data_IF_161963715256
#
_entry.id   IF_161963715256
#
_cell.length_a   1.000
_cell.length_b   1.000
_cell.length_c   1.000
_cell.angle_alpha   90.00
_cell.angle_beta   90.00
_cell.angle_gamma   90.00
#
_symmetry.space_group_name_H-M   'P 1'
#
loop_
_entity.id
_entity.type
_entity.pdbx_description
1 polymer ?
#
# COMPACT_ATOMS: atom_id res chain seq x y z
N UNK A 1 26.71 -14.46 5.49
CA UNK A 1 27.01 -12.70 6.35
C UNK A 1 27.33 -11.92 5.09
N UNK A 2 27.05 -12.13 3.91
CA UNK A 2 27.30 -10.96 2.71
C UNK A 2 26.12 -10.32 2.53
N UNK A 3 24.53 -11.10 2.33
CA UNK A 3 23.60 -10.70 1.87
C UNK A 3 22.66 -9.65 2.80
N UNK A 4 23.15 -9.83 4.40
CA UNK A 4 22.79 -8.93 5.25
C UNK A 4 23.03 -7.10 5.00
N UNK A 5 24.54 -7.51 4.93
CA UNK A 5 25.08 -6.39 4.54
C UNK A 5 25.17 -5.42 3.22
N UNK A 6 24.67 -6.50 2.66
CA UNK A 6 24.00 -5.41 1.43
C UNK A 6 22.76 -5.03 1.15
N UNK A 7 21.95 -5.51 2.09
CA UNK A 7 20.42 -5.39 2.11
C UNK A 7 20.53 -4.08 3.19
N UNK A 8 21.41 -4.58 4.43
CA UNK A 8 21.53 -3.19 5.18
C UNK A 8 22.13 -1.55 4.50
N UNK A 9 23.06 -2.01 3.57
CA UNK A 9 23.27 -0.45 2.71
C UNK A 9 22.33 -0.12 1.72
N UNK A 10 21.38 -1.09 1.39
CA UNK A 10 20.19 -0.42 0.45
C UNK A 10 19.09 0.08 1.24
N UNK A 11 19.42 -0.06 2.65
CA UNK A 11 17.91 0.10 3.29
C UNK A 11 18.42 1.75 4.37
N UNK A 12 20.15 1.79 4.51
CA UNK A 12 20.82 3.05 4.86
C UNK A 12 20.58 4.15 3.88
N UNK A 13 21.09 3.61 2.74
CA UNK A 13 21.00 4.53 1.41
C UNK A 13 19.96 5.05 1.12
N UNK A 14 18.76 4.73 1.30
CA UNK A 14 17.23 4.88 1.15
C UNK A 14 17.05 5.85 1.72
N UNK A 15 17.51 7.27 2.14
CA UNK A 15 17.03 8.08 2.87
C UNK A 15 15.69 9.03 2.70
N UNK A 16 14.81 8.77 2.45
CA UNK A 16 13.86 9.70 2.18
C UNK A 16 13.55 10.77 2.84
N UNK A 17 14.64 11.00 4.16
CA UNK A 17 14.48 12.28 5.30
C UNK A 17 15.38 13.34 4.48
N UNK A 18 16.44 12.83 3.17
CA UNK A 18 17.12 13.93 2.75
C UNK A 18 16.61 14.34 1.60
N UNK A 19 14.78 14.67 1.25
CA UNK A 19 14.56 14.74 0.12
C UNK A 19 15.09 14.89 -1.47
N UNK A 20 15.40 13.72 -1.70
CA UNK A 20 16.38 13.68 -3.13
C UNK A 20 15.00 13.55 -4.24
N UNK A 21 14.03 14.10 -4.56
CA UNK A 21 13.13 13.85 -5.58
C UNK A 21 13.27 11.96 -5.92
N UNK A 22 14.58 11.91 -6.06
CA UNK A 22 14.38 10.42 -6.68
C UNK A 22 13.48 9.09 -5.76
N UNK A 23 13.94 9.28 -4.88
CA UNK A 23 12.94 8.60 -3.52
C UNK A 23 11.63 8.27 -3.48
N UNK A 24 10.65 9.93 -3.24
CA UNK A 24 9.14 9.80 -3.85
C UNK A 24 9.56 8.93 -5.53
N UNK A 25 10.05 9.17 -6.75
CA UNK A 25 10.15 9.13 -7.49
C UNK A 25 9.84 7.18 -7.93
N UNK A 26 10.81 6.89 -7.44
CA UNK A 26 10.70 5.32 -6.97
C UNK A 26 9.50 4.79 -6.29
N UNK A 27 9.74 5.01 -5.31
CA UNK A 27 7.88 5.04 -4.34
C UNK A 27 6.67 5.20 -5.49
N UNK A 28 6.19 5.92 -6.44
CA UNK A 28 5.34 6.39 -7.13
C UNK A 28 5.58 5.02 -8.25
N UNK A 29 6.59 4.98 -9.01
CA UNK A 29 6.66 3.91 -9.95
C UNK A 29 6.77 2.44 -9.78
N UNK A 30 6.92 2.18 -7.80
CA UNK A 30 6.35 1.06 -7.67
C UNK A 30 5.22 0.97 -7.19
N UNK A 31 4.56 1.79 -6.95
CA UNK A 31 2.79 2.22 -6.91
C UNK A 31 1.93 1.86 -8.00
N UNK A 32 3.03 2.13 -9.30
CA UNK A 32 2.17 2.18 -10.47
C UNK A 32 2.58 0.64 -11.12
N UNK A 33 3.69 0.45 -10.59
CA UNK A 33 3.94 -1.38 -11.22
C UNK A 33 3.16 -2.26 -10.32
N UNK A 34 2.72 -2.03 -9.34
CA UNK A 34 1.89 -2.79 -8.34
C UNK A 34 0.62 -2.84 -8.97
N UNK A 35 -0.07 -1.34 -9.13
CA UNK A 35 -1.16 -0.81 -9.35
C UNK A 35 -1.73 -1.99 -11.48
N UNK A 36 -0.45 -1.57 -12.05
CA UNK A 36 -0.59 -2.22 -13.52
C UNK A 36 -0.78 -3.79 -13.08
N UNK A 37 -0.25 -4.12 -12.55
CA UNK A 37 0.36 -5.68 -11.98
C UNK A 37 -1.13 -5.99 -11.44
N UNK A 38 -1.74 -5.53 -10.75
CA UNK A 38 -2.93 -5.78 -10.17
C UNK A 38 -4.18 -5.65 -11.08
N UNK A 39 -4.21 -4.73 -12.40
CA UNK A 39 -4.82 -4.47 -12.97
C UNK A 39 -4.98 -5.72 -14.10
N UNK A 40 -3.95 -6.03 -14.75
CA UNK A 40 -3.54 -7.29 -15.56
C UNK A 40 -3.76 -8.81 -15.18
N UNK A 41 -3.87 -8.79 -13.79
CA UNK A 41 -4.35 -9.99 -13.09
C UNK A 41 -5.86 -10.43 -13.12
N UNK A 42 -6.63 -8.92 -13.12
CA UNK A 42 -8.03 -9.02 -13.21
C UNK A 42 -8.66 -9.15 -11.57
N UNK A 43 -10.11 -8.65 -11.38
CA UNK A 43 -10.85 -8.61 -10.17
C UNK A 43 -10.49 -9.46 -8.69
N UNK A 44 -10.06 -10.48 -9.16
CA UNK A 44 -9.92 -11.03 -8.01
C UNK A 44 -8.30 -10.90 -7.09
N UNK A 45 -7.76 -10.30 -7.74
CA UNK A 45 -6.37 -10.33 -7.90
C UNK A 45 -6.03 -8.80 -7.00
N UNK A 46 -6.90 -7.91 -8.01
CA UNK A 46 -7.19 -6.30 -6.87
C UNK A 46 -7.50 -6.68 -5.88
N UNK A 47 -8.98 -7.53 -5.87
CA UNK A 47 -9.77 -7.39 -4.19
C UNK A 47 -8.83 -8.41 -3.27
N UNK A 48 -7.86 -9.21 -3.62
CA UNK A 48 -6.65 -9.46 -2.51
C UNK A 48 -5.90 -8.47 -2.09
N UNK A 49 -4.84 -7.50 -3.29
CA UNK A 49 -4.38 -6.56 -2.61
C UNK A 49 -5.10 -5.57 -2.70
N UNK A 50 -6.46 -5.51 -2.14
CA UNK A 50 -7.23 -4.44 -1.22
C UNK A 50 -6.82 -4.46 -0.28
N UNK A 51 -7.53 -5.80 0.18
CA UNK A 51 -7.53 -6.72 1.95
C UNK A 51 -6.56 -6.78 1.91
N UNK A 52 -5.12 -7.34 1.76
CA UNK A 52 -3.56 -7.45 2.08
C UNK A 52 -3.58 -5.98 2.32
N UNK A 53 -3.51 -4.92 1.66
CA UNK A 53 -3.48 -3.22 2.02
C UNK A 53 -4.22 -2.84 3.28
N UNK A 54 -5.72 -3.18 3.80
CA UNK A 54 -5.94 -2.57 4.78
C UNK A 54 -5.35 -3.95 6.04
N UNK A 55 -4.86 -5.02 5.66
CA UNK A 55 -4.24 -5.73 6.92
C UNK A 55 -2.89 -5.35 7.02
N UNK A 56 -2.53 -4.58 6.00
CA UNK A 56 -0.74 -4.04 6.47
C UNK A 56 -1.24 -2.61 6.95
N UNK A 57 -2.05 -1.33 6.77
CA UNK A 57 -2.57 -0.92 7.19
C UNK A 57 -3.23 -1.08 8.83
N UNK A 58 -3.69 -1.85 9.08
CA UNK A 58 -3.98 -2.72 10.89
C UNK A 58 -3.05 -2.80 11.61
N UNK A 59 -2.02 -3.19 10.73
CA UNK A 59 -0.52 -4.06 11.59
C UNK A 59 0.36 -2.97 11.73
N UNK A 60 0.48 -2.24 10.61
CA UNK A 60 1.19 -0.82 10.66
C UNK A 60 0.96 0.22 11.91
N UNK A 61 -0.21 0.18 12.43
CA UNK A 61 -0.63 1.10 13.33
C UNK A 61 -0.85 0.59 14.98
N UNK A 62 -0.41 -0.82 14.70
CA UNK A 62 -0.33 -1.35 16.07
C UNK A 62 1.40 -1.83 16.25
N UNK A 63 2.11 -1.46 15.10
CA UNK A 63 3.47 -1.65 15.68
C UNK A 63 3.91 -0.75 16.51
N UNK A 64 4.87 -1.45 17.75
CA UNK A 64 5.32 -0.63 18.53
C UNK A 64 6.96 -0.12 18.06
N UNK A 65 6.86 0.95 17.05
CA UNK A 65 8.14 1.41 16.38
C UNK A 65 9.15 1.98 16.98
N UNK A 66 8.84 2.05 18.76
CA UNK A 66 9.62 2.94 19.41
C UNK A 66 10.86 1.21 19.95
N UNK A 67 10.05 0.37 20.05
CA UNK A 67 11.18 -1.10 20.25
C UNK A 67 11.39 -1.42 19.24
N UNK A 68 10.96 -1.46 18.05
CA UNK A 68 11.35 -1.55 17.02
C UNK A 68 12.75 -0.95 16.42
N UNK A 69 12.89 0.53 16.86
CA UNK A 69 14.26 1.64 16.48
C UNK A 69 15.27 0.72 17.75
N UNK A 70 14.90 0.07 18.74
CA UNK A 70 15.75 -0.39 19.55
C UNK A 70 16.65 -1.81 18.99
N UNK A 71 15.85 -2.45 18.00
CA UNK A 71 16.65 -3.70 17.02
C UNK A 71 17.58 -3.06 16.13
N UNK A 72 18.57 -3.28 17.05
CA UNK A 72 19.69 -2.49 16.17
C UNK A 72 20.55 -3.44 14.62
N UNK A 73 19.55 -4.67 14.57
CA UNK A 73 19.85 -5.81 13.80
C UNK A 73 19.58 -5.24 12.18
N UNK A 74 18.16 -4.46 12.53
CA UNK A 74 17.03 -4.21 11.10
C UNK A 74 17.72 -2.47 10.41
N UNK A 75 19.53 -2.06 11.00
CA UNK A 75 20.32 -0.92 10.92
C UNK A 75 19.12 0.53 11.15
N UNK A 76 18.02 0.14 11.56
CA UNK A 76 17.20 1.51 12.09
C UNK A 76 17.66 2.28 13.23
N UNK A 77 17.66 3.71 13.03
CA UNK A 77 18.29 5.02 13.47
C UNK A 77 17.09 4.69 14.84
N UNK A 78 17.49 5.68 15.64
CA UNK A 78 16.36 6.21 16.97
C UNK A 78 15.32 6.48 16.52
N UNK A 79 15.07 6.91 15.50
CA UNK A 79 14.04 7.34 14.88
C UNK A 79 13.65 6.38 13.37
N UNK A 80 12.56 5.96 13.51
CA UNK A 80 12.04 4.87 12.03
C UNK A 80 11.82 6.05 11.39
N UNK A 81 12.68 5.97 10.05
CA UNK A 81 13.05 6.82 8.94
C UNK A 81 11.79 6.69 8.23
N UNK A 82 10.79 7.29 7.38
CA UNK A 82 9.44 7.46 6.71
C UNK A 82 10.08 6.32 5.26
N UNK A 83 10.96 6.34 5.04
CA UNK A 83 10.98 5.16 4.26
C UNK A 83 11.35 3.51 4.97
N UNK A 84 11.94 3.15 6.11
CA UNK A 84 11.94 1.89 6.64
C UNK A 84 10.43 2.10 7.06
N UNK A 85 9.25 2.67 7.45
CA UNK A 85 7.39 2.77 7.45
C UNK A 85 7.06 2.46 6.00
N UNK A 86 7.22 2.66 5.18
CA UNK A 86 7.15 2.46 3.61
C UNK A 86 7.75 0.86 3.46
N UNK A 87 8.95 0.74 3.82
CA UNK A 87 9.11 -0.66 3.36
C UNK A 87 7.98 -1.28 4.02
N UNK A 88 8.03 -1.54 5.12
CA UNK A 88 7.64 -2.48 6.09
C UNK A 88 5.96 -2.63 5.67
N UNK A 89 5.35 -1.37 5.48
CA UNK A 89 3.75 -1.47 4.80
C UNK A 89 3.64 -2.37 3.52
N UNK A 90 4.70 -1.85 2.37
CA UNK A 90 4.49 -2.65 1.46
C UNK A 90 5.42 -4.37 1.60
N UNK A 91 6.44 -4.11 2.11
CA UNK A 91 6.53 -5.92 2.47
C UNK A 91 5.33 -6.46 3.19
N UNK A 92 4.54 -5.90 4.16
CA UNK A 92 3.01 -6.73 4.69
C UNK A 92 2.50 -7.13 3.66
N UNK A 93 2.04 -5.96 2.79
CA UNK A 93 1.55 -6.01 1.56
C UNK A 93 1.51 -7.21 0.30
N UNK A 94 2.93 -7.34 0.02
CA UNK A 94 3.39 -8.45 -0.45
C UNK A 94 3.04 -9.13 0.09
N UNK A 95 3.70 -9.64 1.40
CA UNK A 95 3.38 -10.78 2.25
C UNK A 95 2.53 -11.50 2.12
N UNK A 96 0.99 -10.48 2.31
CA UNK A 96 -0.23 -10.76 2.53
C UNK A 96 -1.08 -11.24 1.15
N UNK A 97 -0.22 -10.53 -0.11
CA UNK A 97 -0.78 -10.56 -1.80
C UNK A 97 -0.01 -12.08 -1.80
N UNK A 98 0.85 -12.42 -1.35
CA UNK A 98 1.21 -13.82 -1.55
C UNK A 98 0.29 -15.02 -1.28
N UNK A 99 0.54 -14.59 -0.01
CA UNK A 99 -0.15 -15.47 1.09
C UNK A 99 -1.69 -15.63 1.09
N UNK A 100 -2.41 -14.95 0.62
CA UNK A 100 -3.69 -15.18 0.67
C UNK A 100 -4.37 -15.82 -0.39
N UNK A 101 -4.20 -15.94 -1.30
CA UNK A 101 -4.76 -16.94 -2.77
C UNK A 101 -4.35 -18.16 -2.05
N UNK A 102 -2.84 -18.31 -1.49
CA UNK A 102 -3.09 -19.93 -0.96
C UNK A 102 -3.67 -20.51 0.49
N UNK A 103 -4.46 -19.58 1.29
CA UNK A 103 -5.11 -19.64 2.33
C UNK A 103 -6.64 -19.71 2.19
N UNK A 104 -7.26 -20.06 3.31
CA UNK A 104 -8.49 -20.52 3.25
C UNK A 104 -9.41 -19.13 2.91
N UNK A 105 -8.35 -17.84 3.10
CA UNK A 105 -9.20 -16.74 2.76
C UNK A 105 -9.80 -16.59 1.10
N UNK A 106 -8.59 -17.52 0.19
CA UNK A 106 -8.64 -18.16 -1.08
C UNK A 106 -9.73 -18.62 -1.28
N UNK A 107 -9.83 -20.17 -0.95
CA UNK A 107 -11.10 -20.34 -1.23
C UNK A 107 -12.46 -20.19 -0.60
N UNK A 108 -12.51 -19.14 0.29
CA UNK A 108 -13.86 -18.34 1.19
C UNK A 108 -14.19 -17.79 0.03
N UNK A 109 -13.26 -17.01 -0.53
CA UNK A 109 -13.96 -15.58 -1.69
C UNK A 109 -13.55 -15.83 -2.96
N UNK A 110 -13.81 -17.86 -2.98
CA UNK A 110 -13.76 -17.62 -4.41
C UNK A 110 -12.87 -17.62 -5.64
N UNK A 111 -11.58 -17.10 -5.32
CA UNK A 111 -10.64 -16.57 -5.69
C UNK A 111 -10.21 -17.12 -6.89
N UNK A 112 -10.33 -18.53 -6.51
CA UNK A 112 -10.20 -19.61 -8.00
C UNK A 112 -10.55 -18.70 -9.46
N UNK A 113 -11.19 -18.92 -9.23
CA UNK A 113 -11.97 -18.36 -10.54
C UNK A 113 -11.76 -17.22 -10.96
N UNK A 114 -11.93 -17.15 -12.57
CA UNK A 114 -11.56 -15.17 -12.91
C UNK A 114 -12.76 -15.18 -13.20
N UNK A 115 -13.06 -13.97 -11.88
CA UNK A 115 -14.08 -13.67 -11.93
C UNK A 115 -14.47 -12.04 -12.89
N UNK A 116 -15.35 -12.84 -13.71
CA UNK A 116 -15.91 -11.67 -14.94
C UNK A 116 -16.03 -10.49 -14.22
N UNK A 117 -15.47 -9.81 -14.46
CA UNK A 117 -15.70 -7.93 -13.96
C UNK A 117 -15.49 -6.98 -15.00
N UNK A 118 -16.50 -6.28 -15.43
CA UNK A 118 -16.55 -5.62 -16.38
C UNK A 118 -15.43 -4.45 -16.67
N UNK A 119 -15.05 -4.01 -17.65
CA UNK A 119 -13.48 -3.18 -17.82
C UNK A 119 -13.83 -1.98 -16.93
N UNK A 120 -14.87 -0.94 -16.87
CA UNK A 120 -15.22 0.11 -15.68
C UNK A 120 -14.83 -0.22 -14.35
N UNK A 121 -15.21 -2.26 -14.14
CA UNK A 121 -15.39 -2.12 -12.39
C UNK A 121 -13.52 -2.21 -12.21
N UNK A 122 -12.81 -2.55 -12.63
CA UNK A 122 -11.65 -3.13 -12.44
C UNK A 122 -10.74 -1.07 -12.40
N UNK A 123 -11.46 -0.45 -13.45
CA UNK A 123 -10.72 0.85 -13.30
C UNK A 123 -11.18 1.65 -12.39
N UNK A 124 -12.46 1.62 -11.59
CA UNK A 124 -12.81 2.35 -10.59
C UNK A 124 -12.30 1.74 -9.36
N UNK A 125 -12.22 0.70 -9.45
CA UNK A 125 -11.24 -0.03 -8.01
C UNK A 125 -10.03 0.13 -8.03
N UNK A 126 -9.32 0.81 -9.25
CA UNK A 126 -8.00 0.71 -9.27
C UNK A 126 -7.83 1.48 -9.40
N UNK A 127 -8.22 2.98 -9.27
CA UNK A 127 -8.41 4.72 -9.16
C UNK A 127 -8.23 4.48 -7.42
N UNK A 128 -9.16 3.84 -6.84
CA UNK A 128 -9.40 4.06 -5.99
C UNK A 128 -8.06 3.33 -4.39
N UNK A 129 -7.61 2.10 -5.38
CA UNK A 129 -6.72 1.79 -5.08
C UNK A 129 -5.29 2.47 -5.10
N UNK A 130 -5.02 2.81 -5.74
CA UNK A 130 -4.09 4.31 -6.28
C UNK A 130 -4.39 5.15 -5.13
N UNK A 131 -5.31 5.95 -5.23
CA UNK A 131 -5.22 6.70 -4.29
C UNK A 131 -5.48 6.66 -2.81
N UNK A 132 -5.43 4.99 -1.82
CA UNK A 132 -5.47 4.73 -0.99
C UNK A 132 -3.78 4.59 -0.79
N UNK A 133 -3.06 4.07 -2.03
CA UNK A 133 -1.65 4.03 -1.12
C UNK A 133 -1.19 5.09 -1.20
N UNK A 134 -1.37 6.09 -1.93
CA UNK A 134 -1.39 7.60 -2.30
C UNK A 134 -1.28 8.23 -0.78
N UNK A 135 -2.48 8.30 -0.40
CA UNK A 135 -2.74 8.24 1.24
C UNK A 135 -2.01 8.57 1.91
N UNK A 136 -1.90 6.85 2.06
CA UNK A 136 -1.04 5.96 3.29
C UNK A 136 0.27 6.63 2.90
N UNK A 137 0.88 6.46 2.00
CA UNK A 137 2.34 6.38 1.99
C UNK A 137 2.82 8.02 1.69
N UNK A 138 1.88 9.06 1.56
CA UNK A 138 2.09 10.13 2.34
C UNK A 138 2.33 10.84 3.80
N UNK A 139 1.16 9.62 4.17
CA UNK A 139 1.23 9.83 5.77
C UNK A 139 2.17 9.52 6.52
N UNK A 140 3.32 9.00 5.87
CA UNK A 140 4.64 8.25 6.50
C UNK A 140 5.80 9.50 6.18
N UNK A 141 5.25 10.72 5.37
CA UNK A 141 6.49 11.31 4.96
C UNK A 141 6.26 12.38 6.33
N UNK A 142 7.62 13.23 6.41
CA UNK A 142 8.05 14.13 7.70
C UNK A 142 7.19 15.52 6.67
N UNK A 143 7.05 16.12 7.34
CA UNK A 143 6.38 17.84 7.21
C UNK A 143 7.07 18.49 6.30
N UNK A 144 8.29 18.08 6.43
CA UNK A 144 9.34 18.96 6.10
C UNK A 144 8.81 18.47 4.52
N UNK A 145 8.81 17.12 3.60
CA UNK A 145 8.19 16.38 2.66
C UNK A 145 7.25 17.35 2.08
N UNK A 146 6.17 17.45 3.15
CA UNK A 146 5.22 17.68 2.64
C UNK A 146 4.97 19.34 2.73
N UNK A 147 5.26 19.84 3.03
CA UNK A 147 5.75 21.14 2.63
C UNK A 147 5.73 21.76 1.36
N UNK A 148 6.39 20.88 0.33
CA UNK A 148 6.92 21.43 -0.78
C UNK A 148 5.29 20.95 -1.99
N UNK A 149 4.72 20.32 -1.44
CA UNK A 149 3.38 19.89 -2.13
C UNK A 149 2.52 20.67 -2.11
N UNK A 150 1.73 21.07 -3.78
CA UNK A 150 0.61 22.19 -3.72
C UNK A 150 -0.58 21.92 -2.34
N UNK A 151 -1.08 22.87 -2.61
CA UNK A 151 -2.27 22.94 -1.66
C UNK A 151 -3.29 22.01 -2.09
N UNK A 152 -3.74 21.91 -3.45
CA UNK A 152 -4.82 20.55 -3.69
C UNK A 152 -3.90 19.40 -3.42
N UNK A 153 -2.90 19.36 -3.67
CA UNK A 153 -2.23 17.56 -3.05
C UNK A 153 -2.37 17.24 -1.68
N UNK A 154 -2.04 18.51 -0.73
CA UNK A 154 -1.84 18.27 0.50
C UNK A 154 -3.81 18.27 1.10
N UNK A 155 -4.88 19.28 0.46
CA UNK A 155 -5.96 19.00 0.43
C UNK A 155 -6.67 17.44 0.39
N UNK A 156 -6.22 17.01 -0.93
CA UNK A 156 -7.09 15.55 -0.95
C UNK A 156 -5.92 14.49 -0.60
N UNK A 157 -4.86 14.20 -0.18
CA UNK A 157 -4.54 12.93 0.19
C UNK A 157 -3.29 12.88 1.70
N UNK A 158 -4.05 14.48 2.05
CA UNK A 158 -2.76 14.50 3.41
C UNK A 158 -3.70 15.41 4.68
N UNK A 159 -3.95 14.44 5.83
CA UNK A 159 -4.82 14.95 6.73
C UNK A 159 -6.06 13.89 7.41
N UNK A 160 -6.33 13.91 8.44
CA UNK A 160 -7.28 12.78 8.91
C UNK A 160 -8.33 12.78 7.98
N UNK A 161 -9.18 13.73 7.68
CA UNK A 161 -10.37 13.64 6.93
C UNK A 161 -9.95 13.07 5.34
N UNK A 162 -8.93 13.16 4.70
CA UNK A 162 -8.30 13.04 3.64
C UNK A 162 -8.46 11.40 3.41
N UNK A 163 -7.50 10.74 4.49
CA UNK A 163 -7.24 9.31 4.96
C UNK A 163 -8.68 8.94 4.92
N UNK A 164 -9.93 9.22 6.01
CA UNK A 164 -10.80 8.69 6.18
C UNK A 164 -11.64 8.22 4.26
N UNK A 165 -11.49 9.43 3.74
CA UNK A 165 -12.38 9.06 2.57
C UNK A 165 -11.29 8.35 1.91
N UNK A 166 -9.94 8.61 1.81
CA UNK A 166 -9.16 6.84 0.75
C UNK A 166 -9.54 5.70 1.44
N UNK A 167 -9.55 5.87 2.70
CA UNK A 167 -9.99 4.10 3.63
C UNK A 167 -11.28 3.80 3.37
N UNK A 168 -12.42 4.71 2.47
CA UNK A 168 -13.16 4.26 2.93
C UNK A 168 -13.96 3.98 1.34
N UNK A 169 -13.65 4.50 0.41
CA UNK A 169 -14.07 4.86 -1.27
C UNK A 169 -13.57 3.19 -1.17
N UNK A 170 -12.89 2.74 -1.22
CA UNK A 170 -12.56 1.26 -2.12
C UNK A 170 -13.58 -0.14 -1.58
N UNK A 171 -14.09 0.17 -0.21
CA UNK A 171 -14.93 -0.71 0.57
C UNK A 171 -16.29 -0.17 0.19
N UNK A 172 -16.44 0.73 0.00
CA UNK A 172 -17.73 1.55 -1.15
C UNK A 172 -17.96 0.94 -2.20
N UNK A 173 -17.01 1.35 -3.09
CA UNK A 173 -16.68 0.72 -4.38
C UNK A 173 -17.12 -0.95 -4.35
N UNK A 174 -16.53 -1.77 -3.63
CA UNK A 174 -16.59 -3.24 -3.10
C UNK A 174 -18.54 -3.55 -2.83
N UNK A 175 -18.74 -2.63 -2.21
CA UNK A 175 -19.99 -2.88 -1.40
C UNK A 175 -20.77 -2.74 -2.78
N UNK A 176 -21.20 -1.66 -3.49
CA UNK A 176 -21.77 -1.35 -4.43
C UNK A 176 -21.73 -1.85 -5.91
N UNK A 177 -20.79 -2.23 -6.21
CA UNK A 177 -20.23 -2.77 -7.16
C UNK A 177 -20.80 -4.45 -7.07
N UNK A 178 -21.99 -4.40 -6.57
CA UNK A 178 -22.45 -5.96 -5.96
C UNK A 178 -23.48 -6.87 -7.47
N UNK A 179 -22.87 -7.63 -8.28
CA UNK A 179 -22.95 -8.71 -9.14
C UNK A 179 -24.37 -8.23 -9.16
N UNK A 180 -25.02 -7.85 -10.74
CA UNK A 180 -26.71 -8.45 -11.42
C UNK A 180 -26.55 -9.53 -11.31
N UNK A 181 -27.19 -10.82 -10.74
CA UNK A 181 -27.35 -11.66 -10.52
C UNK A 181 -28.18 -11.90 -11.76
N UNK A 182 -27.03 -12.60 -13.02
CA UNK A 182 -28.58 -12.58 -14.32
C UNK A 182 -28.91 -13.72 -13.42
N UNK A 183 -30.35 -13.77 -13.68
CA UNK A 183 -31.32 -14.71 -12.99
C UNK A 183 -31.27 -15.61 -14.63
N UNK A 184 -30.84 -16.76 -14.78
CA UNK A 184 -31.37 -17.75 -15.63
C UNK A 184 -32.76 -18.15 -15.80
#
# INVERSE_FOLDING_TARGET
MTLITSVQKFLTGFQIGAATGWDIFIVLIFLIAVFIYGFLLGKNRMIILLLASYFSLAIIQVIPWEKLSSLKWLGLSKTPSSSSQIFVFLGIILLFYFLMPRSILGSALRIRKRGDASWPQLSILGLFQIGLFAAILLSFLPAKAITDFSPLVKKIFIGPEAQFVWVTLPILAMVLMRKKRTEE
#
